data_IF_945632836503
#
_entry.id   IF_945632836503
#
_cell.length_a   1.000
_cell.length_b   1.000
_cell.length_c   1.000
_cell.angle_alpha   90.00
_cell.angle_beta   90.00
_cell.angle_gamma   90.00
#
_symmetry.space_group_name_H-M   'P 1'
#
loop_
_entity.id
_entity.type
_entity.pdbx_description
1 polymer ?
#
# COMPACT_ATOMS: atom_id res chain seq x y z
N UNK A 1 -17.82 -8.39 10.09
CA UNK A 1 -16.56 -9.03 10.70
C UNK A 1 -15.54 -7.67 11.41
N UNK A 2 -14.77 -8.49 12.13
CA UNK A 2 -13.58 -7.90 12.92
C UNK A 2 -12.90 -7.72 12.39
N UNK A 3 -11.84 -6.49 11.83
CA UNK A 3 -10.76 -6.79 11.01
C UNK A 3 -9.71 -5.81 11.91
N UNK A 4 -8.90 -6.56 12.23
CA UNK A 4 -7.41 -5.79 13.10
C UNK A 4 -6.48 -5.59 11.38
N UNK A 5 -6.57 -3.57 11.80
CA UNK A 5 -5.61 -3.08 10.61
C UNK A 5 -4.63 -2.63 11.21
N UNK A 6 -3.15 -2.79 10.32
CA UNK A 6 -1.92 -2.42 11.09
C UNK A 6 -1.30 -2.49 10.03
N UNK A 7 -0.35 -1.71 9.57
CA UNK A 7 0.83 -1.24 8.49
C UNK A 7 1.72 -0.30 8.74
N UNK A 8 2.93 -0.35 8.13
CA UNK A 8 4.14 0.57 8.52
C UNK A 8 4.94 -0.40 9.35
N UNK A 9 5.23 -1.52 9.66
CA UNK A 9 5.95 -2.29 10.81
C UNK A 9 7.46 -2.06 10.78
N UNK A 10 8.06 -1.88 9.27
CA UNK A 10 9.12 -2.16 8.94
C UNK A 10 10.31 -3.12 9.67
N UNK A 11 9.64 -4.12 9.25
CA UNK A 11 10.64 -5.38 9.85
C UNK A 11 12.19 -5.91 9.27
N UNK A 12 12.60 -4.79 7.92
CA UNK A 12 13.88 -4.80 7.65
C UNK A 12 14.57 -3.56 8.28
N UNK A 13 14.06 -2.65 9.24
CA UNK A 13 14.86 -1.87 10.89
C UNK A 13 15.16 -3.07 11.81
N UNK A 14 14.89 -4.12 11.61
CA UNK A 14 15.72 -5.31 12.69
C UNK A 14 17.20 -4.87 13.10
N UNK A 15 17.17 -5.12 14.19
CA UNK A 15 19.08 -4.96 14.63
C UNK A 15 19.56 -5.89 13.78
N UNK A 16 19.44 -6.95 13.77
CA UNK A 16 20.07 -8.12 12.91
C UNK A 16 19.38 -8.10 11.67
N UNK A 17 19.88 -8.38 10.63
CA UNK A 17 19.67 -9.45 9.07
C UNK A 17 17.89 -10.22 9.55
N UNK A 18 17.20 -9.63 8.95
CA UNK A 18 16.13 -10.08 9.27
C UNK A 18 15.61 -11.54 9.50
N UNK A 19 15.77 -12.46 10.74
CA UNK A 19 14.96 -13.94 10.70
C UNK A 19 13.72 -13.74 11.15
N UNK A 20 12.42 -14.64 10.31
CA UNK A 20 11.38 -14.84 10.83
C UNK A 20 11.23 -15.41 12.43
N UNK A 21 12.36 -16.33 12.58
CA UNK A 21 11.91 -17.04 13.68
C UNK A 21 12.73 -16.32 14.71
N UNK A 22 13.20 -15.32 14.70
CA UNK A 22 14.47 -14.65 15.88
C UNK A 22 13.13 -13.46 16.23
N UNK A 23 13.19 -13.85 17.59
CA UNK A 23 12.12 -13.00 18.56
C UNK A 23 12.65 -11.22 18.63
N UNK A 24 12.15 -10.40 18.13
CA UNK A 24 12.75 -8.93 18.28
C UNK A 24 11.10 -8.55 18.48
N UNK A 25 11.53 -7.71 19.90
CA UNK A 25 11.00 -6.96 20.61
C UNK A 25 10.13 -6.20 20.27
N UNK A 26 10.60 -4.99 19.52
CA UNK A 26 9.61 -4.00 19.18
C UNK A 26 8.41 -4.38 17.51
N UNK A 27 9.02 -5.55 17.07
CA UNK A 27 7.80 -6.51 16.70
C UNK A 27 7.19 -7.11 16.93
N UNK A 28 7.18 -7.17 18.82
CA UNK A 28 5.75 -7.55 19.42
C UNK A 28 5.30 -7.08 19.69
N UNK A 29 4.27 -6.04 19.00
CA UNK A 29 2.85 -5.52 19.70
C UNK A 29 1.90 -6.46 19.54
N UNK A 30 1.04 -6.50 20.92
CA UNK A 30 -0.23 -7.11 20.95
C UNK A 30 -1.26 -7.10 19.93
N UNK A 31 -2.11 -7.80 19.46
CA UNK A 31 -3.45 -8.16 19.09
C UNK A 31 -4.93 -8.40 19.20
N UNK A 32 -5.55 -8.03 19.11
CA UNK A 32 -7.00 -8.52 19.71
C UNK A 32 -6.98 -9.75 19.01
N UNK A 33 -7.17 -10.82 19.99
CA UNK A 33 -7.36 -12.33 19.36
C UNK A 33 -8.90 -12.53 19.01
N UNK A 34 -9.91 -11.73 19.13
CA UNK A 34 -10.99 -11.46 18.09
C UNK A 34 -11.11 -11.36 17.40
N UNK A 35 -10.47 -10.83 16.16
CA UNK A 35 -9.89 -10.39 15.37
C UNK A 35 -10.15 -11.19 13.95
N UNK A 36 -11.32 -11.44 13.60
CA UNK A 36 -11.82 -12.28 12.77
C UNK A 36 -10.61 -12.44 11.31
N UNK A 37 -10.19 -11.33 10.59
CA UNK A 37 -8.77 -11.41 9.80
C UNK A 37 -7.48 -10.14 10.20
N UNK A 38 -6.58 -10.35 9.60
CA UNK A 38 -5.50 -9.32 9.62
C UNK A 38 -5.22 -8.96 8.59
N UNK A 39 -5.43 -7.41 8.52
CA UNK A 39 -5.35 -6.46 7.50
C UNK A 39 -3.72 -5.72 7.80
N UNK A 40 -3.07 -6.41 6.48
CA UNK A 40 -1.43 -5.69 6.55
C UNK A 40 -1.36 -4.65 5.26
N UNK A 41 -1.27 -3.16 5.83
CA UNK A 41 -1.85 -2.06 4.70
C UNK A 41 -0.32 -1.45 4.20
N UNK A 42 0.34 -2.21 3.98
CA UNK A 42 1.70 -1.68 3.15
C UNK A 42 3.12 -1.54 4.43
N UNK A 43 3.98 -1.74 3.82
CA UNK A 43 5.32 -1.47 4.08
C UNK A 43 5.49 -2.31 5.52
N UNK A 44 5.53 -3.46 5.72
CA UNK A 44 5.50 -4.58 6.55
C UNK A 44 7.34 -4.97 6.53
N UNK A 45 7.32 -4.68 5.42
CA UNK A 45 9.08 -4.84 5.35
C UNK A 45 9.61 -5.06 3.65
N UNK A 46 10.64 -5.58 3.04
CA UNK A 46 11.39 -5.42 2.55
C UNK A 46 11.11 -7.19 1.77
N UNK A 47 10.78 -6.87 0.33
CA UNK A 47 10.89 -8.38 -0.27
C UNK A 47 9.68 -9.09 0.13
N UNK A 48 10.38 -10.59 1.02
CA UNK A 48 9.15 -11.47 1.24
C UNK A 48 9.64 -11.18 2.78
N UNK A 49 10.36 -10.55 3.62
CA UNK A 49 10.78 -10.71 4.53
C UNK A 49 9.29 -10.58 5.85
N UNK A 50 8.81 -9.07 5.27
CA UNK A 50 7.17 -8.92 5.96
C UNK A 50 6.03 -10.00 5.67
N UNK A 51 6.34 -10.84 4.66
CA UNK A 51 5.38 -12.00 4.35
C UNK A 51 5.77 -13.03 5.26
N UNK A 52 6.94 -13.46 5.73
CA UNK A 52 7.58 -14.26 6.98
C UNK A 52 6.90 -14.13 8.11
N UNK A 53 7.24 -12.65 8.13
CA UNK A 53 7.04 -12.22 9.63
C UNK A 53 5.40 -12.46 10.27
N UNK A 54 4.29 -12.08 9.14
CA UNK A 54 3.29 -12.10 8.95
C UNK A 54 2.62 -13.54 9.66
N UNK A 55 3.19 -14.39 8.99
CA UNK A 55 2.44 -15.51 9.03
C UNK A 55 3.31 -16.30 10.76
N UNK A 56 4.53 -15.74 10.96
CA UNK A 56 5.25 -16.40 12.23
C UNK A 56 4.37 -15.19 13.22
N UNK A 57 3.99 -14.28 12.98
CA UNK A 57 3.07 -13.10 14.00
C UNK A 57 1.55 -13.14 14.39
N UNK A 58 1.03 -13.82 13.12
CA UNK A 58 -0.37 -14.01 12.97
C UNK A 58 -0.53 -15.57 12.77
N UNK A 59 -0.11 -16.49 13.73
CA UNK A 59 -0.18 -17.82 13.20
C UNK A 59 -1.93 -18.31 13.15
N UNK A 60 -2.30 -18.86 12.62
CA UNK A 60 -3.78 -19.16 12.20
C UNK A 60 -4.58 -18.29 12.26
N UNK A 61 -4.45 -16.79 12.04
CA UNK A 61 -5.00 -16.18 11.39
C UNK A 61 -5.30 -15.83 9.73
N UNK A 62 -6.67 -15.89 9.29
CA UNK A 62 -6.42 -15.45 8.28
C UNK A 62 -5.61 -13.64 7.50
N UNK A 63 -4.84 -13.77 6.86
CA UNK A 63 -4.13 -12.45 6.54
C UNK A 63 -4.04 -12.20 5.34
N UNK A 64 -4.84 -10.80 4.98
CA UNK A 64 -4.76 -9.89 3.83
C UNK A 64 -3.33 -8.83 3.74
N UNK A 65 -2.39 -9.29 3.02
CA UNK A 65 -1.17 -8.01 2.85
C UNK A 65 -1.46 -7.19 1.19
N UNK A 66 -1.61 -6.28 1.71
CA UNK A 66 -0.89 -5.25 0.56
C UNK A 66 0.32 -4.77 0.54
N UNK A 67 1.55 -4.95 -0.39
CA UNK A 67 2.54 -4.35 -0.59
C UNK A 67 2.57 -2.56 -0.28
N UNK A 68 3.25 -2.22 0.60
CA UNK A 68 3.88 -0.82 0.08
C UNK A 68 5.05 -0.75 -0.82
N UNK A 69 5.38 0.43 -0.23
CA UNK A 69 6.73 0.90 -1.48
C UNK A 69 8.00 0.11 -0.98
N UNK A 70 8.47 -0.18 0.62
CA UNK A 70 9.54 -0.97 0.95
C UNK A 70 9.56 -2.23 0.77
N UNK A 71 8.30 -2.86 0.46
CA UNK A 71 8.74 -4.28 0.04
C UNK A 71 9.70 -4.32 -1.33
N UNK A 72 9.75 -3.18 -2.29
CA UNK A 72 10.43 -2.99 -3.36
C UNK A 72 11.43 -2.33 -2.95
N UNK A 73 12.25 -2.36 -2.04
CA UNK A 73 13.46 -1.50 -1.90
C UNK A 73 14.54 -2.15 -2.24
N UNK A 74 15.65 -1.50 -2.84
CA UNK A 74 16.54 -2.32 -3.07
C UNK A 74 16.35 -3.79 -4.19
N UNK A 75 15.03 -3.95 -4.74
CA UNK A 75 14.72 -4.79 -5.83
C UNK A 75 14.30 -3.78 -7.21
N UNK A 76 14.04 -4.83 -8.16
CA UNK A 76 13.10 -4.21 -9.49
C UNK A 76 11.37 -4.58 -8.61
N UNK A 77 10.44 -3.81 -9.32
CA UNK A 77 8.92 -4.12 -9.36
C UNK A 77 8.74 -5.33 -9.62
N UNK A 78 9.22 -6.15 -10.53
CA UNK A 78 9.38 -7.59 -10.92
C UNK A 78 9.26 -8.30 -9.32
N UNK A 79 9.80 -8.18 -8.29
CA UNK A 79 9.55 -8.62 -6.85
C UNK A 79 8.48 -9.20 -6.40
N UNK A 80 7.19 -8.84 -7.15
CA UNK A 80 5.80 -8.65 -6.97
C UNK A 80 5.20 -10.12 -6.87
N UNK A 81 6.02 -10.78 -7.93
CA UNK A 81 6.09 -12.36 -7.84
C UNK A 81 6.76 -13.34 -7.38
N UNK A 82 7.70 -13.21 -6.84
CA UNK A 82 8.36 -13.52 -5.64
C UNK A 82 7.72 -13.49 -4.46
N UNK A 83 7.10 -12.33 -4.04
CA UNK A 83 6.04 -11.85 -2.98
C UNK A 83 5.06 -12.79 -3.10
N UNK A 84 4.23 -13.03 -4.36
CA UNK A 84 3.24 -13.69 -4.52
C UNK A 84 3.39 -15.23 -4.27
N UNK A 85 4.29 -15.72 -4.72
CA UNK A 85 4.67 -17.31 -4.58
C UNK A 85 5.30 -17.35 -2.53
N UNK A 86 5.80 -16.70 -2.54
CA UNK A 86 6.23 -16.74 -1.11
C UNK A 86 4.71 -16.40 -0.17
N UNK A 87 3.93 -15.61 -0.78
CA UNK A 87 2.53 -15.64 0.51
C UNK A 87 1.84 -16.50 0.05
N UNK A 88 1.75 -17.50 -1.23
CA UNK A 88 0.81 -18.37 -1.50
C UNK A 88 1.28 -19.75 -0.81
N UNK A 89 3.17 -19.72 -0.81
CA UNK A 89 3.54 -20.92 0.11
C UNK A 89 3.10 -21.02 1.72
N UNK A 90 2.77 -19.96 2.25
CA UNK A 90 3.04 -18.69 3.44
C UNK A 90 1.36 -18.70 3.53
N UNK A 91 0.42 -19.62 3.05
CA UNK A 91 -1.19 -19.35 2.78
C UNK A 91 -1.59 -18.00 3.33
N UNK A 92 -1.23 -16.71 2.86
CA UNK A 92 -1.14 -15.23 2.86
C UNK A 92 -1.66 -15.04 1.57
N UNK A 93 -3.08 -14.00 1.94
CA UNK A 93 -3.38 -13.42 0.14
C UNK A 93 -3.09 -11.82 0.22
N UNK A 94 -1.69 -12.16 -0.70
CA UNK A 94 -1.26 -10.72 -1.19
C UNK A 94 -2.10 -10.24 -2.22
N UNK A 95 -2.29 -8.62 -1.83
CA UNK A 95 -3.36 -8.20 -3.28
C UNK A 95 -2.59 -7.06 -3.52
N UNK A 96 -2.56 -6.62 -4.97
CA UNK A 96 -2.40 -5.69 -5.57
C UNK A 96 -2.67 -5.51 -6.83
N UNK A 97 -3.83 -4.70 -7.25
CA UNK A 97 -4.78 -5.08 -8.15
C UNK A 97 -5.31 -6.26 -7.91
N UNK A 98 -5.40 -6.81 -7.26
CA UNK A 98 -6.24 -8.00 -6.75
C UNK A 98 -7.57 -7.81 -5.55
N UNK A 99 -8.38 -9.05 -5.64
CA UNK A 99 -9.60 -9.15 -4.61
C UNK A 99 -9.55 -10.16 -4.35
N UNK A 100 -10.22 -10.22 -3.04
CA UNK A 100 -10.94 -11.78 -2.29
C UNK A 100 -12.01 -12.16 -1.35
N UNK A 101 -12.28 -12.99 -1.20
CA UNK A 101 -13.77 -12.91 -0.54
C UNK A 101 -13.67 -13.63 0.60
N UNK A 102 -13.74 -12.91 1.50
CA UNK A 102 -13.55 -14.10 3.04
C UNK A 102 -15.26 -13.32 3.62
N UNK A 103 -15.67 -14.52 4.24
CA UNK A 103 -17.08 -14.63 4.86
C UNK A 103 -18.06 -13.74 4.38
N UNK A 104 -17.80 -13.19 3.04
CA UNK A 104 -19.03 -12.67 2.11
C UNK A 104 -18.84 -11.32 2.45
N UNK A 105 -17.67 -10.89 2.72
CA UNK A 105 -16.86 -9.71 3.12
C UNK A 105 -15.76 -9.51 1.29
N UNK A 106 -15.92 -8.79 0.55
CA UNK A 106 -15.08 -8.37 -0.73
C UNK A 106 -13.88 -7.62 0.03
N UNK A 107 -12.85 -7.90 -0.13
CA UNK A 107 -11.83 -6.83 -0.14
C UNK A 107 -10.62 -6.51 -1.61
N UNK A 108 -10.37 -5.48 -1.23
CA UNK A 108 -9.94 -4.91 -2.60
C UNK A 108 -8.81 -4.32 -2.53
N UNK A 109 -7.19 -4.63 -2.78
CA UNK A 109 -5.95 -4.65 -2.38
C UNK A 109 -5.07 -3.91 -3.68
N UNK A 110 -4.59 -2.59 -3.59
CA UNK A 110 -3.15 -2.32 -4.44
C UNK A 110 -2.66 -1.37 -3.26
N UNK A 111 -1.36 -1.42 -3.92
CA UNK A 111 -0.10 -0.61 -3.36
C UNK A 111 -1.04 1.02 -3.73
N UNK A 112 -1.09 1.43 -4.82
CA UNK A 112 -2.00 2.63 -5.17
C UNK A 112 -1.05 3.08 -6.25
N UNK A 113 0.05 3.92 -5.35
CA UNK A 113 1.16 4.31 -5.70
C UNK A 113 0.94 5.67 -5.84
N UNK A 114 1.81 6.86 -5.93
CA UNK A 114 1.38 8.48 -5.72
C UNK A 114 0.51 9.06 -7.01
N UNK A 115 -0.54 9.43 -7.04
CA UNK A 115 -0.22 10.09 -8.08
C UNK A 115 0.25 11.38 -8.43
N UNK A 116 0.25 11.59 -9.54
CA UNK A 116 1.06 12.99 -9.35
C UNK A 116 0.60 13.95 -10.80
N UNK A 117 -0.69 13.59 -11.45
CA UNK A 117 -1.23 14.40 -11.94
C UNK A 117 -1.46 16.12 -11.42
N UNK A 118 -1.94 16.20 -10.37
CA UNK A 118 -2.12 17.43 -9.82
C UNK A 118 -0.59 18.49 -9.85
N UNK A 119 0.36 17.64 -10.12
CA UNK A 119 1.72 18.54 -9.28
C UNK A 119 2.58 19.27 -10.79
N UNK A 120 2.71 20.69 -10.06
CA UNK A 120 4.16 21.30 -10.89
C UNK A 120 5.09 20.44 -11.10
N UNK A 121 5.70 20.53 -12.32
CA UNK A 121 7.25 19.88 -12.60
C UNK A 121 8.37 20.12 -11.45
N UNK A 122 8.14 21.23 -10.76
CA UNK A 122 8.58 21.57 -9.24
C UNK A 122 8.66 20.22 -8.24
N UNK A 123 7.32 20.91 -8.24
CA UNK A 123 6.76 19.45 -7.09
C UNK A 123 7.33 18.19 -7.32
N UNK A 124 7.37 17.63 -8.54
CA UNK A 124 7.70 16.42 -8.81
C UNK A 124 9.55 15.84 -8.78
N UNK A 125 10.15 17.57 -9.18
CA UNK A 125 11.38 17.15 -9.12
C UNK A 125 11.79 16.79 -7.83
N UNK A 126 11.06 17.61 -7.01
CA UNK A 126 11.42 17.92 -4.96
C UNK A 126 11.46 16.62 -4.66
N UNK A 127 9.72 16.28 -4.97
CA UNK A 127 9.50 14.33 -4.65
C UNK A 127 10.36 13.75 -5.07
N UNK A 128 11.22 13.29 -6.09
CA UNK A 128 11.74 12.48 -6.38
C UNK A 128 13.43 12.91 -5.85
N UNK A 129 13.96 14.07 -5.66
CA UNK A 129 14.99 14.09 -4.72
C UNK A 129 14.93 13.68 -3.34
N UNK A 130 12.80 13.67 -2.57
CA UNK A 130 13.16 13.56 -1.34
C UNK A 130 12.92 12.09 -1.04
N UNK A 131 11.69 11.47 -1.84
CA UNK A 131 11.15 10.09 -1.78
C UNK A 131 12.18 9.16 -2.06
N UNK A 132 12.85 7.96 -1.45
CA UNK A 132 13.78 7.00 -1.33
C UNK A 132 13.09 5.98 -2.26
N UNK A 133 11.88 5.89 -3.18
CA UNK A 133 11.13 4.95 -4.06
C UNK A 133 11.85 5.56 -5.13
N UNK A 134 12.36 6.51 -5.63
CA UNK A 134 13.14 6.63 -6.89
C UNK A 134 14.59 6.53 -6.75
N UNK A 135 15.15 6.14 -5.84
CA UNK A 135 16.32 5.48 -5.45
C UNK A 135 16.83 3.71 -5.27
N UNK A 136 15.92 3.42 -4.94
CA UNK A 136 16.04 2.02 -4.28
C UNK A 136 15.12 1.54 -5.03
N UNK A 137 13.84 1.52 -5.66
CA UNK A 137 13.06 1.05 -6.42
C UNK A 137 13.78 0.50 -8.08
N UNK A 138 14.20 -0.08 -8.79
CA UNK A 138 14.31 -0.50 -10.16
C UNK A 138 13.29 -0.74 -10.34
N UNK A 139 13.14 -0.63 -12.02
CA UNK A 139 11.90 -1.30 -13.10
C UNK A 139 12.31 -1.41 -14.44
N UNK A 140 13.53 -2.20 -14.69
CA UNK A 140 14.06 -2.92 -15.80
C UNK A 140 13.28 -3.78 -16.38
N UNK A 141 12.17 -4.77 -15.64
CA UNK A 141 11.56 -5.56 -16.24
C UNK A 141 10.51 -5.23 -16.93
N UNK A 142 9.70 -4.22 -15.90
CA UNK A 142 8.83 -2.86 -16.31
C UNK A 142 8.73 -2.12 -17.42
N UNK A 143 10.00 -1.45 -17.90
CA UNK A 143 10.38 -0.75 -19.36
C UNK A 143 10.77 -2.12 -20.30
N UNK A 144 10.85 -3.39 -20.26
CA UNK A 144 11.20 -4.44 -21.28
C UNK A 144 10.00 -4.49 -21.96
N UNK A 145 9.03 -4.44 -20.83
CA UNK A 145 7.47 -4.71 -21.76
C UNK A 145 7.21 -3.41 -22.90
N UNK A 146 7.13 -3.79 -23.94
CA UNK A 146 6.96 -2.68 -25.18
C UNK A 146 5.98 -1.50 -24.92
N UNK A 147 4.41 -2.37 -24.43
CA UNK A 147 3.19 -1.70 -24.24
C UNK A 147 3.25 -0.68 -23.12
N UNK A 148 3.49 -1.23 -21.99
CA UNK A 148 3.68 -0.64 -21.13
C UNK A 148 4.78 1.18 -21.20
N UNK A 149 6.10 0.09 -22.16
CA UNK A 149 7.15 1.43 -22.11
C UNK A 149 6.04 2.26 -23.23
N UNK A 150 5.45 1.89 -24.44
CA UNK A 150 5.10 2.83 -25.13
C UNK A 150 3.79 4.00 -24.77
N UNK A 151 2.94 3.35 -23.62
CA UNK A 151 2.28 4.30 -22.72
C UNK A 151 2.88 4.93 -21.56
N UNK A 152 4.29 4.86 -21.63
CA UNK A 152 4.73 5.87 -20.56
C UNK A 152 5.60 6.96 -21.31
N UNK A 153 6.41 6.80 -22.57
CA UNK A 153 6.60 7.52 -23.72
C UNK A 153 5.43 8.09 -24.21
N UNK A 154 4.53 8.17 -24.68
CA UNK A 154 3.41 9.09 -24.69
C UNK A 154 2.97 10.15 -23.83
N UNK A 155 3.20 9.63 -22.41
CA UNK A 155 3.08 10.70 -21.46
C UNK A 155 4.04 11.95 -21.36
N UNK A 156 5.07 11.65 -21.99
CA UNK A 156 6.23 11.78 -21.60
C UNK A 156 6.68 12.98 -22.92
N UNK A 157 5.65 14.38 -22.92
CA UNK A 157 5.52 15.44 -23.47
C UNK A 157 7.52 15.53 -23.77
N UNK A 158 7.75 15.67 -24.97
CA UNK A 158 9.05 15.50 -25.28
C UNK A 158 10.12 16.25 -25.01
N UNK A 159 9.82 17.26 -23.96
CA UNK A 159 10.62 18.29 -23.51
C UNK A 159 11.20 17.68 -21.50
N UNK A 160 10.76 16.60 -21.49
CA UNK A 160 11.02 15.95 -20.39
C UNK A 160 12.14 15.03 -19.97
N UNK A 161 12.82 14.53 -20.83
CA UNK A 161 14.05 13.61 -21.09
C UNK A 161 15.06 13.73 -20.35
N UNK A 162 15.31 14.87 -19.56
CA UNK A 162 16.37 14.78 -18.87
C UNK A 162 16.67 14.80 -17.87
N UNK A 163 17.43 13.89 -17.60
CA UNK A 163 17.71 13.12 -16.36
C UNK A 163 16.58 11.77 -16.23
N UNK A 164 15.88 11.45 -16.87
CA UNK A 164 15.18 9.79 -17.23
C UNK A 164 16.55 8.93 -17.37
N UNK A 165 16.17 7.85 -15.76
CA UNK A 165 16.62 6.87 -16.40
C UNK A 165 15.56 5.51 -16.10
N UNK A 166 15.70 5.04 -17.45
CA UNK A 166 15.01 3.38 -17.21
C UNK A 166 14.86 1.95 -16.65
N UNK A 167 16.36 2.45 -15.99
CA UNK A 167 16.91 1.44 -15.14
C UNK A 167 15.85 1.32 -13.90
N UNK A 168 15.52 2.43 -13.09
CA UNK A 168 15.05 3.22 -11.72
C UNK A 168 13.29 3.85 -12.18
N UNK A 169 12.87 3.33 -11.04
CA UNK A 169 11.55 3.80 -10.53
C UNK A 169 11.43 5.73 -10.75
N UNK A 170 10.12 5.97 -11.24
CA UNK A 170 10.40 7.19 -11.37
C UNK A 170 8.66 7.72 -11.24
N UNK A 171 8.55 8.86 -11.12
CA UNK A 171 7.51 9.33 -10.99
C UNK A 171 6.69 9.23 -11.75
N UNK A 172 6.82 9.34 -13.41
CA UNK A 172 5.61 8.94 -14.09
C UNK A 172 5.64 7.23 -14.07
N UNK A 173 6.68 6.53 -14.00
CA UNK A 173 5.99 4.92 -13.68
C UNK A 173 4.94 4.90 -12.25
N UNK A 174 5.45 5.95 -10.90
CA UNK A 174 4.23 5.77 -9.82
C UNK A 174 2.63 5.93 -10.83
N UNK A 175 2.86 7.39 -11.22
CA UNK A 175 1.78 7.97 -12.30
C UNK A 175 0.87 6.90 -12.75
N UNK A 176 1.92 6.14 -13.91
CA UNK A 176 1.16 4.81 -14.57
C UNK A 176 0.21 3.62 -13.95
N UNK A 177 1.24 3.67 -12.72
CA UNK A 177 0.60 2.34 -12.15
C UNK A 177 -0.42 2.48 -10.73
N UNK A 178 -0.50 3.90 -10.39
CA UNK A 178 -1.55 4.63 -9.66
C UNK A 178 -2.79 4.78 -10.83
N UNK A 179 -3.07 5.38 -11.75
CA UNK A 179 -3.78 5.36 -12.87
C UNK A 179 -4.69 3.85 -13.25
N UNK A 180 -3.69 2.84 -13.46
CA UNK A 180 -3.83 1.53 -13.80
C UNK A 180 -4.79 0.72 -12.29
N UNK A 181 -4.25 0.98 -11.06
CA UNK A 181 -4.93 0.53 -9.63
C UNK A 181 -6.03 1.20 -9.50
N UNK A 182 -6.37 2.82 -10.13
CA UNK A 182 -7.63 3.22 -9.57
C UNK A 182 -8.45 2.96 -11.17
N UNK A 183 -8.10 2.83 -12.40
CA UNK A 183 -9.16 2.21 -13.18
C UNK A 183 -9.42 0.51 -12.79
N UNK A 184 -8.93 -0.19 -12.45
CA UNK A 184 -8.93 -1.54 -12.01
C UNK A 184 -9.84 -1.65 -10.73
N UNK A 185 -9.84 -0.62 -9.61
CA UNK A 185 -10.42 -0.20 -8.31
C UNK A 185 -12.06 0.03 -8.89
N UNK A 186 -12.24 0.87 -9.79
CA UNK A 186 -13.31 1.86 -10.77
C UNK A 186 -14.20 0.32 -11.08
N UNK A 187 -13.95 -0.76 -11.97
CA UNK A 187 -13.78 -1.77 -12.79
C UNK A 187 -14.56 -2.41 -11.62
N UNK A 188 -14.14 -2.98 -10.51
CA UNK A 188 -14.09 -3.90 -9.26
C UNK A 188 -15.46 -3.28 -8.26
N UNK A 189 -15.36 -1.77 -8.29
CA UNK A 189 -16.35 -1.02 -7.59
C UNK A 189 -17.75 -1.13 -8.40
N UNK A 190 -17.79 -1.57 -9.81
CA UNK A 190 -18.69 -1.23 -10.66
C UNK A 190 -19.41 -2.77 -10.60
N UNK A 191 -18.91 -3.48 -10.53
CA UNK A 191 -19.13 -4.61 -10.06
C UNK A 191 -20.35 -5.26 -9.01
N UNK A 192 -21.02 -5.48 -9.45
CA UNK A 192 -22.79 -5.81 -8.13
C UNK A 192 -21.96 -6.15 -7.22
N UNK A 193 -21.73 -6.50 -5.96
CA UNK A 193 -21.92 -7.07 -4.62
C UNK A 193 -22.70 -7.27 -3.95
N UNK A 194 -23.47 -7.90 -3.61
CA UNK A 194 -24.29 -7.83 -2.36
C UNK A 194 -24.00 -7.78 -0.73
N UNK A 195 -22.53 -8.12 -0.52
CA UNK A 195 -22.20 -8.19 0.47
C UNK A 195 -21.24 -6.95 0.86
N UNK A 196 -20.05 -6.43 2.35
CA UNK A 196 -19.78 -5.32 2.38
C UNK A 196 -18.00 -5.72 1.46
N UNK A 197 -18.16 -4.23 1.10
CA UNK A 197 -16.58 -4.23 0.39
C UNK A 197 -15.71 -3.03 1.42
N UNK A 198 -14.76 -3.67 1.22
CA UNK A 198 -13.69 -3.23 2.68
C UNK A 198 -12.27 -2.63 0.81
N UNK A 199 -12.37 -1.55 0.73
CA UNK A 199 -10.98 -1.16 0.07
C UNK A 199 -9.56 -0.55 0.92
N UNK A 200 -8.38 -1.90 0.43
CA UNK A 200 -7.13 -1.63 1.15
C UNK A 200 -6.05 -1.18 0.09
N UNK A 201 -5.36 0.36 0.86
CA UNK A 201 -4.49 0.40 -0.25
C UNK A 201 -2.92 0.96 0.58
N UNK A 202 -1.99 0.74 0.02
CA UNK A 202 -0.84 1.35 1.10
C UNK A 202 -0.56 3.17 1.04
N UNK A 203 -1.15 3.52 -0.37
CA UNK A 203 -0.69 4.75 -0.19
C UNK A 203 -2.11 5.27 0.22
N UNK A 204 -2.29 6.50 0.95
CA UNK A 204 -3.14 7.25 0.80
C UNK A 204 -4.60 7.21 0.08
N UNK A 205 -5.51 7.42 0.11
CA UNK A 205 -6.63 7.68 -0.83
C UNK A 205 -7.06 9.42 -1.19
N UNK A 206 -6.75 9.98 0.15
CA UNK A 206 -7.30 11.48 -0.13
C UNK A 206 -6.31 12.63 0.85
N UNK A 207 -6.18 13.60 0.29
CA UNK A 207 -4.85 14.05 0.98
C UNK A 207 -5.44 15.02 2.73
N UNK A 208 -6.93 14.66 3.11
CA UNK A 208 -7.27 14.78 4.45
C UNK A 208 -6.77 13.80 5.31
N UNK A 209 -5.82 12.62 4.89
CA UNK A 209 -5.00 12.51 5.83
C UNK A 209 -4.23 12.56 6.22
N UNK A 210 -3.16 13.55 5.07
CA UNK A 210 -2.08 14.46 5.65
C UNK A 210 -2.34 15.82 5.90
N UNK A 211 -1.88 16.31 6.79
CA UNK A 211 -1.93 17.49 7.42
C UNK A 211 -0.96 18.38 6.88
N UNK A 212 -0.14 18.07 6.26
CA UNK A 212 0.51 19.04 5.55
C UNK A 212 0.35 18.45 3.81
N UNK A 213 0.29 19.20 3.21
CA UNK A 213 0.23 19.08 1.81
C UNK A 213 1.66 18.06 1.62
N UNK A 214 1.18 16.81 1.73
CA UNK A 214 2.08 15.99 0.63
C UNK A 214 2.03 15.00 0.16
N UNK A 215 1.54 15.35 -0.79
CA UNK A 215 1.19 14.60 -2.05
C UNK A 215 1.28 13.68 -2.39
N UNK A 216 2.73 13.48 -2.14
CA UNK A 216 3.69 12.73 -2.23
C UNK A 216 3.18 11.09 -1.47
N UNK A 217 2.24 11.30 -0.83
CA UNK A 217 1.89 10.18 0.02
C UNK A 217 0.52 9.67 0.14
N UNK A 218 -0.31 10.95 -0.68
CA UNK A 218 -1.59 10.82 -0.42
C UNK A 218 -2.44 11.29 -1.74
N UNK A 219 -3.47 10.49 -2.57
CA UNK A 219 -3.61 10.91 -4.30
C UNK A 219 -5.24 11.75 -3.85
N UNK A 220 -5.48 12.50 -4.89
CA UNK A 220 -6.93 13.29 -4.45
C UNK A 220 -7.89 12.48 -5.43
N UNK A 221 -8.43 11.28 -4.54
CA UNK A 221 -9.45 10.56 -4.90
C UNK A 221 -10.75 11.04 -4.28
N UNK A 222 -10.79 12.22 -3.51
CA UNK A 222 -12.21 12.24 -3.22
C UNK A 222 -13.65 11.91 -4.11
N UNK A 223 -13.59 12.79 -5.32
CA UNK A 223 -14.99 12.24 -6.44
C UNK A 223 -14.23 11.08 -6.85
N UNK A 224 -13.74 10.00 -6.84
CA UNK A 224 -13.59 8.58 -6.47
C UNK A 224 -14.54 8.03 -5.64
N UNK A 225 -14.29 8.53 -4.16
CA UNK A 225 -14.69 7.77 -3.16
C UNK A 225 -16.36 8.05 -3.64
N UNK A 226 -16.22 9.56 -3.41
CA UNK A 226 -17.89 9.76 -3.68
C UNK A 226 -18.53 9.06 -4.40
N UNK A 227 -18.68 8.81 -5.91
CA UNK A 227 -18.96 8.00 -6.91
C UNK A 227 -19.02 6.95 -6.73
N UNK A 228 -17.95 5.90 -6.13
CA UNK A 228 -18.63 4.83 -5.58
C UNK A 228 -18.52 5.05 -3.54
N UNK A 229 -19.35 5.98 -3.28
CA UNK A 229 -19.27 5.74 -1.84
C UNK A 229 -20.78 4.49 -1.36
N UNK A 230 -21.27 4.52 -2.74
CA UNK A 230 -22.38 3.59 -2.08
C UNK A 230 -21.92 1.82 -2.27
N UNK A 231 -20.91 1.81 -2.63
CA UNK A 231 -20.32 0.21 -2.68
C UNK A 231 -19.09 0.40 -2.00
N UNK A 232 -18.22 1.38 -1.43
CA UNK A 232 -17.47 0.94 -0.16
C UNK A 232 -17.79 1.60 1.31
N UNK A 233 -17.51 0.52 1.99
CA UNK A 233 -17.76 0.04 3.06
C UNK A 233 -16.99 1.17 4.13
N UNK A 234 -15.67 0.48 4.03
CA UNK A 234 -14.59 1.12 4.92
C UNK A 234 -12.97 1.24 3.60
N UNK A 235 -12.77 1.90 4.09
CA UNK A 235 -11.37 2.23 2.84
C UNK A 235 -10.16 2.25 4.18
N UNK A 236 -9.06 1.35 4.22
CA UNK A 236 -8.41 1.22 5.37
C UNK A 236 -7.16 1.30 4.40
N UNK A 237 -6.04 2.41 5.09
CA UNK A 237 -4.48 2.50 4.09
C UNK A 237 -3.33 2.54 5.21
N UNK A 238 -1.99 2.88 4.75
CA UNK A 238 -1.23 2.99 5.45
C UNK A 238 -0.13 4.87 4.85
N UNK A 239 0.84 4.00 4.95
CA UNK A 239 2.16 4.95 4.53
C UNK A 239 2.71 6.37 5.19
N UNK A 240 1.10 7.14 5.62
CA UNK A 240 1.55 7.99 5.78
C UNK A 240 2.11 8.50 7.90
N UNK A 241 2.09 7.05 8.01
CA UNK A 241 3.38 7.36 9.49
C UNK A 241 1.80 7.81 10.64
N UNK A 242 0.79 7.88 10.41
CA UNK A 242 0.25 8.48 11.30
C UNK A 242 -1.26 7.76 10.89
N UNK A 243 -1.94 7.38 12.47
CA UNK A 243 -3.53 7.23 12.52
C UNK A 243 -4.14 7.71 11.97
N UNK A 244 -5.27 8.04 11.40
CA UNK A 244 -6.36 8.71 10.84
C UNK A 244 -8.08 7.35 10.96
N UNK A 245 -8.80 8.10 11.44
CA UNK A 245 -9.92 7.86 11.19
C UNK A 245 -11.48 9.12 10.90
N UNK A 246 -11.33 8.96 9.68
CA UNK A 246 -12.28 10.11 9.11
C UNK A 246 -13.00 9.81 7.90
N UNK A 247 -14.34 10.46 7.16
CA UNK A 247 -15.41 10.26 6.36
C UNK A 247 -14.83 11.01 5.42
N UNK A 248 -15.01 10.16 4.48
CA UNK A 248 -15.30 11.48 2.47
C UNK A 248 -16.46 10.57 1.76
N UNK A 249 -17.66 11.57 1.66
CA UNK A 249 -18.56 10.94 1.39
C UNK A 249 -19.37 10.11 2.04
N UNK A 250 -19.51 10.34 3.19
CA UNK A 250 -19.75 9.22 4.30
C UNK A 250 -18.86 7.48 3.97
N UNK A 251 -18.06 7.37 3.23
CA UNK A 251 -16.87 6.37 3.57
C UNK A 251 -15.95 6.34 4.16
N UNK A 252 -15.93 5.25 5.50
CA UNK A 252 -15.12 5.45 6.44
C UNK A 252 -13.03 5.34 5.93
N UNK A 253 -12.24 6.50 6.10
CA UNK A 253 -11.39 6.08 5.95
C UNK A 253 -10.40 5.77 6.99
N UNK A 254 -9.71 4.93 7.28
CA UNK A 254 -9.05 4.25 8.25
C UNK A 254 -7.83 4.30 8.39
N UNK A 255 -6.37 4.37 9.30
CA UNK A 255 -5.32 4.38 9.30
C UNK A 255 -4.91 3.64 10.61
N UNK A 256 -3.94 2.62 10.97
CA UNK A 256 -3.34 2.39 11.91
C UNK A 256 -1.80 2.04 11.67
N UNK A 257 -1.18 2.48 11.33
CA UNK A 257 0.30 2.52 11.40
C UNK A 257 1.07 2.64 12.73
N UNK A 258 1.94 1.52 12.60
CA UNK A 258 2.95 1.66 14.01
C UNK A 258 4.21 2.29 13.70
N UNK A 259 4.75 2.12 12.43
CA UNK A 259 6.27 3.24 11.96
C UNK A 259 7.10 2.65 12.38
N UNK A 260 8.08 3.46 12.22
CA UNK A 260 9.51 2.99 12.85
C UNK A 260 9.86 2.25 13.73
N UNK A 261 10.51 1.24 14.17
CA UNK A 261 10.82 0.44 15.32
C UNK A 261 11.29 1.15 16.44
N UNK A 262 12.57 2.27 15.72
CA UNK A 262 13.54 2.86 16.56
C UNK A 262 13.02 4.24 16.93
N UNK A 263 11.94 4.85 16.14
CA UNK A 263 11.02 6.09 16.35
C UNK A 263 10.40 5.77 17.83
N UNK A 264 9.36 7.47 18.08
CA UNK A 264 7.85 6.97 18.95
C UNK A 264 7.70 6.45 17.92
N UNK A 265 6.49 5.97 18.37
CA UNK A 265 5.14 5.14 18.00
C UNK A 265 4.02 6.21 17.68
N UNK A 266 4.04 6.06 16.29
CA UNK A 266 2.92 7.03 16.01
C UNK A 266 1.96 7.79 16.90
N UNK A 267 1.52 8.99 17.31
CA UNK A 267 0.29 9.72 17.85
C UNK A 267 -0.82 8.55 16.97
N UNK A 268 -1.51 7.95 18.09
CA UNK A 268 -3.00 7.25 17.86
C UNK A 268 -2.82 5.74 17.15
N UNK A 269 -1.59 5.13 16.73
CA UNK A 269 -1.58 3.84 16.75
C UNK A 269 -2.30 2.79 18.36
N UNK A 270 -2.83 1.97 17.52
CA UNK A 270 -4.01 1.53 18.66
C UNK A 270 -3.41 -0.44 18.40
N UNK A 271 -3.30 -1.02 19.14
CA UNK A 271 -3.14 -2.41 18.88
C UNK A 271 -4.12 -2.99 19.19
N UNK A 272 -5.12 -2.37 19.70
CA UNK A 272 -6.70 -3.22 20.17
C UNK A 272 -7.51 -2.70 18.95
N UNK A 273 -7.25 -1.86 18.19
CA UNK A 273 -7.73 -1.12 17.08
C UNK A 273 -8.64 -2.49 16.36
N UNK A 274 -10.07 -2.49 16.26
CA UNK A 274 -10.64 -3.09 15.24
C UNK A 274 -11.88 -2.89 15.04
N UNK A 275 -11.64 -2.92 13.31
CA UNK A 275 -12.75 -2.45 12.22
C UNK A 275 -13.76 -3.13 12.36
N UNK A 276 -15.25 -2.98 12.47
CA UNK A 276 -15.92 -3.63 12.59
C UNK A 276 -16.54 -3.27 11.45
N UNK A 277 -16.55 -4.30 10.04
CA UNK A 277 -16.96 -4.16 8.95
C UNK A 277 -18.86 -4.96 8.89
#
# INVERSE_FOLDING_TARGET
MKIFLTSDIHTERSHKRFLPDFDYDFLRFSYPQSAGVIVLAGDIGEWVNGIEWARYRFKNKEIIYVPGNHEYYDSDLAIIDDMREKAAELDIHLLDNDAIIINGIRFLGATLWTDFNRYSRFEIDKAKEYLNDYRYISCRVWWSDVHKRTEALSLIKLEGLTGFDPEYFSPMVAYLLHMNSVEWLGQQLSMPFHGKTVVVTHHAPSMLSCHIENYAYASDLESFIEKYAATINVWCHGHIHRSVDYKVAGVRIVSNPRGYPFEAVPTGFDNEKLICV
#
